data_IF_371598319645
#
_entry.id   IF_371598319645
#
_cell.length_a   1.000
_cell.length_b   1.000
_cell.length_c   1.000
_cell.angle_alpha   90.00
_cell.angle_beta   90.00
_cell.angle_gamma   90.00
#
_symmetry.space_group_name_H-M   'P 1'
#
loop_
_entity.id
_entity.type
_entity.pdbx_description
1 polymer ?
#
# COMPACT_ATOMS: atom_id res chain seq x y z
N UNK A 1 54.91 11.00 30.44
CA UNK A 1 54.67 10.22 28.95
C UNK A 1 54.66 8.61 29.86
N UNK A 2 53.34 7.95 29.69
CA UNK A 2 53.42 6.59 29.64
C UNK A 2 52.62 5.87 28.56
N UNK A 3 53.08 4.73 27.78
CA UNK A 3 52.72 3.94 26.38
C UNK A 3 52.38 2.67 27.12
N UNK A 4 51.09 1.76 26.71
CA UNK A 4 51.12 0.94 26.85
C UNK A 4 49.85 0.37 26.64
N UNK A 5 48.96 -0.47 25.82
CA UNK A 5 49.49 -1.59 25.06
C UNK A 5 48.33 -1.19 24.34
N UNK A 6 48.47 -1.45 22.47
CA UNK A 6 46.79 -1.57 21.91
C UNK A 6 46.81 -3.03 21.84
N UNK A 7 45.32 -3.86 22.36
CA UNK A 7 44.97 -4.59 21.84
C UNK A 7 44.52 -4.95 20.17
N UNK A 8 44.47 -6.03 19.78
CA UNK A 8 44.57 -6.47 18.51
C UNK A 8 43.30 -7.47 18.27
N UNK A 9 42.82 -7.39 17.03
CA UNK A 9 41.82 -8.29 16.75
C UNK A 9 40.51 -8.20 17.42
N UNK A 10 39.06 -7.66 16.19
CA UNK A 10 38.58 -9.21 15.79
C UNK A 10 37.58 -8.55 14.44
N UNK A 11 37.95 -9.05 13.13
CA UNK A 11 37.32 -8.52 12.14
C UNK A 11 35.91 -8.98 12.15
N UNK A 12 35.07 -8.68 10.88
CA UNK A 12 33.92 -8.89 10.57
C UNK A 12 32.70 -8.84 11.41
N UNK A 13 31.60 -7.40 11.86
CA UNK A 13 30.60 -7.57 11.82
C UNK A 13 30.64 -8.08 10.57
N UNK A 14 29.29 -9.37 10.66
CA UNK A 14 28.58 -10.32 9.48
C UNK A 14 28.08 -9.32 8.88
N UNK A 15 28.53 -8.96 7.69
CA UNK A 15 27.09 -8.72 6.21
C UNK A 15 26.18 -10.32 6.33
N UNK A 16 25.21 -9.93 7.41
CA UNK A 16 24.00 -11.30 7.33
C UNK A 16 22.64 -10.21 7.71
N UNK A 17 22.23 -9.67 6.35
CA UNK A 17 20.67 -8.88 6.32
C UNK A 17 20.51 -8.89 4.85
N UNK A 18 20.67 -10.14 3.80
CA UNK A 18 19.95 -10.14 2.52
C UNK A 18 19.39 -11.30 2.37
N UNK A 19 18.73 -11.87 3.27
CA UNK A 19 17.23 -12.45 3.56
C UNK A 19 16.23 -12.39 3.41
N UNK A 20 16.08 -11.14 2.72
CA UNK A 20 14.70 -10.30 2.95
C UNK A 20 13.56 -12.21 2.45
N UNK A 21 13.21 -12.44 3.25
CA UNK A 21 12.00 -13.22 2.22
C UNK A 21 11.50 -12.66 1.46
N UNK A 22 11.43 -13.03 0.07
CA UNK A 22 10.45 -12.90 -0.93
C UNK A 22 9.41 -13.91 -0.13
N UNK A 23 8.44 -12.83 0.39
CA UNK A 23 7.27 -13.34 1.35
C UNK A 23 6.83 -14.01 -0.41
N UNK A 24 6.07 -15.43 -0.09
CA UNK A 24 5.24 -16.21 -1.13
C UNK A 24 4.11 -14.74 -1.13
N UNK A 25 4.43 -14.02 -2.47
CA UNK A 25 2.62 -13.20 -2.52
C UNK A 25 1.66 -14.43 -2.67
N UNK A 26 1.12 -14.03 -0.98
CA UNK A 26 -0.01 -14.72 -1.51
C UNK A 26 -0.56 -14.13 -2.19
N UNK A 27 -1.55 -14.99 -3.01
CA UNK A 27 -2.53 -14.04 -4.25
C UNK A 27 -3.53 -13.39 -3.50
N UNK A 28 -3.59 -11.91 -3.35
CA UNK A 28 -3.47 -10.65 -2.07
C UNK A 28 -5.22 -11.41 -2.29
N UNK A 29 -5.79 -12.06 -1.36
CA UNK A 29 -7.52 -12.51 -1.70
C UNK A 29 -7.69 -10.98 -1.35
N UNK A 30 -9.03 -10.42 -2.58
CA UNK A 30 -9.88 -9.22 -2.91
C UNK A 30 -10.64 -9.56 -1.54
N UNK A 31 -10.86 -10.33 -0.45
CA UNK A 31 -11.31 -9.78 1.12
C UNK A 31 -10.37 -9.33 2.00
N UNK A 32 -9.23 -9.03 1.78
CA UNK A 32 -7.90 -8.01 2.25
C UNK A 32 -8.22 -6.33 2.15
N UNK A 33 -9.05 -6.25 0.41
CA UNK A 33 -9.42 -5.52 -0.13
C UNK A 33 -10.81 -4.44 0.85
N UNK A 34 -11.72 -5.39 1.68
CA UNK A 34 -13.10 -5.14 1.84
C UNK A 34 -13.07 -3.96 2.62
N UNK A 35 -11.94 -3.61 3.28
CA UNK A 35 -12.10 -1.68 3.66
C UNK A 35 -12.61 -1.17 2.68
N UNK A 36 -12.36 -1.26 1.38
CA UNK A 36 -12.49 -0.34 0.25
C UNK A 36 -14.44 -0.60 0.01
N UNK A 37 -15.04 -1.45 0.83
CA UNK A 37 -16.39 -1.27 0.33
C UNK A 37 -17.23 0.08 1.17
N UNK A 38 -18.16 0.19 0.44
CA UNK A 38 -18.99 1.49 0.65
C UNK A 38 -18.53 2.35 0.07
N UNK A 39 -19.08 4.13 -0.25
CA UNK A 39 -19.21 4.81 -0.48
C UNK A 39 -17.53 5.83 -0.29
N UNK A 40 -16.86 6.19 -1.13
CA UNK A 40 -15.52 7.15 -1.11
C UNK A 40 -15.95 8.39 -1.80
N UNK A 41 -15.39 9.01 -1.41
CA UNK A 41 -15.60 10.40 -2.08
C UNK A 41 -14.10 11.48 -1.60
N UNK A 42 -13.84 11.74 -2.96
CA UNK A 42 -12.32 12.45 -3.10
C UNK A 42 -12.98 13.81 -3.75
N UNK A 43 -12.23 15.15 -2.91
CA UNK A 43 -12.82 16.31 -3.97
C UNK A 43 -11.48 17.29 -3.74
N UNK A 44 -11.03 18.11 -4.77
CA UNK A 44 -9.88 18.79 -5.20
C UNK A 44 -10.30 19.98 -6.15
N UNK A 45 -10.20 21.01 -5.39
CA UNK A 45 -10.68 22.23 -6.29
C UNK A 45 -11.99 22.22 -7.51
N UNK A 46 -12.46 22.37 -8.10
CA UNK A 46 -14.33 22.24 -8.81
C UNK A 46 -14.41 20.91 -9.12
N UNK A 47 -12.85 19.69 -8.77
CA UNK A 47 -13.67 18.37 -9.18
C UNK A 47 -14.06 17.27 -8.25
N UNK A 48 -14.79 16.63 -7.83
CA UNK A 48 -15.38 15.43 -6.94
C UNK A 48 -15.55 14.48 -7.75
N UNK A 49 -14.34 13.04 -7.13
CA UNK A 49 -14.44 11.74 -7.43
C UNK A 49 -15.93 10.80 -6.61
N UNK A 50 -16.51 10.18 -6.89
CA UNK A 50 -17.21 9.23 -6.33
C UNK A 50 -17.21 8.19 -6.45
N UNK A 51 -16.87 6.85 -5.76
CA UNK A 51 -16.49 5.53 -5.71
C UNK A 51 -17.72 4.59 -4.98
N UNK A 52 -18.29 3.75 -5.43
CA UNK A 52 -18.86 2.96 -4.85
C UNK A 52 -18.67 1.46 -5.05
N UNK A 53 -17.76 0.93 -3.66
CA UNK A 53 -17.72 -0.18 -4.10
C UNK A 53 -18.27 -1.43 -3.25
N UNK A 54 -18.91 -2.57 -3.59
CA UNK A 54 -19.68 -3.43 -2.59
C UNK A 54 -19.04 -4.75 -2.02
N UNK A 55 -19.00 -4.89 -0.79
CA UNK A 55 -18.57 -5.73 -0.31
C UNK A 55 -17.45 -7.44 -0.98
N UNK A 56 -16.67 -7.37 -0.97
CA UNK A 56 -15.92 -8.52 -1.72
C UNK A 56 -16.31 -10.07 -1.03
N UNK A 57 -17.13 -10.41 -2.19
CA UNK A 57 -17.87 -11.66 -2.44
C UNK A 57 -17.69 -12.74 -3.31
N UNK A 58 -16.87 -14.37 -3.42
CA UNK A 58 -16.67 -15.11 -4.29
C UNK A 58 -15.64 -14.42 -4.80
N UNK A 59 -14.77 -13.95 -4.34
CA UNK A 59 -13.44 -13.44 -4.85
C UNK A 59 -13.31 -12.32 -5.78
N UNK A 60 -14.46 -11.81 -6.03
CA UNK A 60 -14.77 -10.70 -6.85
C UNK A 60 -14.99 -9.21 -6.18
N UNK A 61 -15.02 -8.31 -6.31
CA UNK A 61 -15.41 -7.09 -5.67
C UNK A 61 -15.78 -6.30 -7.05
N UNK A 62 -16.96 -5.58 -6.65
CA UNK A 62 -17.81 -4.49 -8.19
C UNK A 62 -17.87 -3.31 -7.53
N UNK A 63 -17.57 -2.44 -8.52
CA UNK A 63 -17.79 -1.14 -7.89
C UNK A 63 -18.05 0.00 -9.24
N UNK A 64 -18.78 0.93 -9.22
CA UNK A 64 -18.96 1.87 -9.95
C UNK A 64 -18.26 3.42 -9.56
N UNK A 65 -17.68 4.27 -10.57
CA UNK A 65 -17.33 5.30 -9.93
C UNK A 65 -18.05 6.52 -11.14
N UNK A 66 -17.72 7.65 -10.44
CA UNK A 66 -18.10 9.11 -11.60
C UNK A 66 -16.99 10.34 -10.88
N UNK A 67 -17.20 11.27 -11.61
CA UNK A 67 -16.11 12.40 -11.93
C UNK A 67 -16.80 13.52 -11.89
N UNK A 68 -17.24 14.18 -11.40
CA UNK A 68 -17.73 15.35 -11.41
C UNK A 68 -16.74 16.98 -11.74
N UNK A 69 -17.12 17.82 -12.49
CA UNK A 69 -16.45 18.97 -12.64
C UNK A 69 -17.54 20.03 -12.35
N UNK A 70 -17.57 21.08 -11.65
CA UNK A 70 -18.43 21.88 -10.92
C UNK A 70 -19.75 21.46 -10.81
N UNK A 71 -19.81 20.37 -10.56
CA UNK A 71 -20.84 19.84 -10.49
C UNK A 71 -21.86 19.15 -11.71
N UNK A 72 -20.92 18.98 -12.77
CA UNK A 72 -21.70 18.18 -14.16
C UNK A 72 -20.65 16.72 -14.33
N UNK A 73 -21.22 15.70 -14.11
CA UNK A 73 -20.24 14.56 -14.88
C UNK A 73 -19.42 14.77 -15.94
N UNK A 74 -18.50 14.62 -15.61
CA UNK A 74 -17.34 14.56 -16.90
C UNK A 74 -16.51 13.10 -17.31
N UNK A 75 -16.94 11.99 -16.24
CA UNK A 75 -16.59 10.45 -16.29
C UNK A 75 -16.78 9.37 -15.81
N UNK A 76 -17.70 8.13 -15.79
CA UNK A 76 -17.81 7.31 -15.20
C UNK A 76 -17.23 5.88 -15.38
N UNK A 77 -17.16 4.81 -14.75
CA UNK A 77 -17.02 3.35 -15.34
C UNK A 77 -18.15 3.08 -14.13
#
# INVERSE_FOLDING_TARGET
>A
MRRYVVPMIRPALSFVLLASPIAALAQDDVGSAAWLSGCRVASASDVRSEEVWMEPEGGLMVGMARTLRGGVATGYE
#
